data_IF_942857608904
#
_entry.id   IF_942857608904
#
_cell.length_a   1.000
_cell.length_b   1.000
_cell.length_c   1.000
_cell.angle_alpha   90.00
_cell.angle_beta   90.00
_cell.angle_gamma   90.00
#
_symmetry.space_group_name_H-M   'P 1'
#
loop_
_entity.id
_entity.type
_entity.pdbx_description
1 polymer ?
#
# COMPACT_ATOMS: atom_id res chain seq x y z
N UNK A 1 -11.55 20.79 -3.46
CA UNK A 1 -12.51 19.69 -2.94
C UNK A 1 -12.36 19.52 -1.23
N UNK A 2 -13.29 19.22 -0.38
CA UNK A 2 -12.87 18.18 0.78
C UNK A 2 -14.09 17.12 0.73
N UNK A 3 -13.74 16.13 1.85
CA UNK A 3 -14.73 15.37 2.20
C UNK A 3 -15.67 16.04 3.26
N UNK A 4 -17.33 16.06 2.78
CA UNK A 4 -18.38 16.44 3.52
C UNK A 4 -18.99 15.39 4.24
N UNK A 5 -19.02 13.94 3.39
CA UNK A 5 -19.84 12.95 4.69
C UNK A 5 -19.33 11.63 4.34
N UNK A 6 -18.57 10.86 4.91
CA UNK A 6 -18.90 9.47 4.51
C UNK A 6 -20.31 8.41 5.62
N UNK A 7 -20.41 7.90 4.42
CA UNK A 7 -21.29 6.40 5.00
C UNK A 7 -20.58 5.35 5.04
N UNK A 8 -20.96 4.55 5.77
CA UNK A 8 -20.05 3.11 6.08
C UNK A 8 -21.72 1.95 6.67
N UNK A 9 -21.44 1.43 5.32
CA UNK A 9 -22.39 0.23 5.83
C UNK A 9 -22.21 -1.23 5.81
N UNK A 10 -22.29 -2.25 6.89
CA UNK A 10 -22.10 -3.41 6.59
C UNK A 10 -20.10 -3.48 6.97
N UNK A 11 -19.72 -2.72 7.68
CA UNK A 11 -18.28 -2.53 8.32
C UNK A 11 -17.97 -2.88 9.42
N UNK A 12 -17.45 -3.99 10.08
CA UNK A 12 -16.90 -4.25 11.24
C UNK A 12 -18.26 -4.14 12.51
N UNK A 13 -18.23 -3.27 12.61
CA UNK A 13 -19.36 -3.02 14.28
C UNK A 13 -20.48 -2.34 13.28
N UNK A 14 -19.97 -1.87 12.28
CA UNK A 14 -21.33 -0.43 11.53
C UNK A 14 -22.54 -1.71 10.57
N UNK A 15 -23.73 -1.80 10.81
CA UNK A 15 -24.54 -2.15 10.35
C UNK A 15 -25.00 -1.40 8.73
N UNK A 16 -26.78 -1.41 8.53
CA UNK A 16 -26.87 -1.22 7.31
C UNK A 16 -28.12 -0.32 7.65
N UNK A 17 -28.81 0.53 6.54
CA UNK A 17 -30.39 0.88 6.73
C UNK A 17 -30.15 1.97 7.91
N UNK A 18 -30.83 1.68 8.81
CA UNK A 18 -31.41 2.51 10.65
C UNK A 18 -29.25 2.35 11.27
N UNK A 19 -29.14 1.66 11.07
CA UNK A 19 -27.80 1.02 11.90
C UNK A 19 -26.69 1.22 10.73
N UNK A 20 -26.24 2.08 9.57
CA UNK A 20 -25.62 2.60 8.97
C UNK A 20 -24.79 3.87 9.75
N UNK A 21 -23.51 4.18 9.70
CA UNK A 21 -22.81 4.87 10.24
C UNK A 21 -22.40 6.01 9.66
N UNK A 22 -23.58 7.43 9.62
CA UNK A 22 -23.20 8.74 8.88
C UNK A 22 -22.35 9.59 9.51
N UNK A 23 -21.27 9.99 8.95
CA UNK A 23 -20.91 11.37 10.08
C UNK A 23 -20.23 12.51 8.85
N UNK A 24 -21.04 13.39 9.05
CA UNK A 24 -20.73 14.78 8.34
C UNK A 24 -19.04 15.29 8.66
N UNK A 25 -18.52 16.22 7.71
CA UNK A 25 -16.91 16.57 7.72
C UNK A 25 -17.00 17.79 7.39
N UNK A 26 -15.69 18.57 8.64
CA UNK A 26 -15.87 19.90 8.30
C UNK A 26 -14.67 20.46 7.70
N UNK A 27 -14.73 21.59 6.49
CA UNK A 27 -13.53 21.93 5.89
C UNK A 27 -12.75 22.28 6.86
N UNK A 28 -11.27 21.77 6.50
CA UNK A 28 -10.12 21.68 7.76
C UNK A 28 -9.84 20.60 8.53
N UNK A 29 -9.76 20.77 9.63
CA UNK A 29 -8.95 19.86 10.36
C UNK A 29 -11.06 19.50 11.06
N UNK A 30 -11.14 17.85 11.06
CA UNK A 30 -12.25 17.03 11.74
C UNK A 30 -11.20 16.21 13.07
N UNK A 31 -11.36 16.33 14.64
CA UNK A 31 -11.04 15.37 15.46
C UNK A 31 -12.00 14.37 15.51
N UNK A 32 -11.58 13.30 15.56
CA UNK A 32 -12.53 11.93 15.99
C UNK A 32 -12.38 11.66 17.53
N UNK A 33 -12.87 11.90 18.70
CA UNK A 33 -12.49 11.78 19.82
C UNK A 33 -14.21 10.69 20.14
N UNK A 34 -13.57 9.80 21.17
CA UNK A 34 -14.56 8.94 21.60
C UNK A 34 -13.93 7.99 22.52
N UNK A 35 -14.24 6.60 23.20
CA UNK A 35 -13.80 5.83 23.97
C UNK A 35 -12.84 4.62 23.10
N UNK A 36 -12.27 3.77 23.78
CA UNK A 36 -11.51 2.96 22.92
C UNK A 36 -12.62 2.08 22.24
N UNK A 37 -12.36 1.15 21.14
CA UNK A 37 -12.83 0.28 20.35
C UNK A 37 -14.47 0.84 19.91
N UNK A 38 -14.86 2.36 19.95
CA UNK A 38 -16.07 2.68 19.42
C UNK A 38 -16.14 3.39 17.72
N UNK A 39 -15.12 2.45 17.15
CA UNK A 39 -15.40 2.47 16.16
C UNK A 39 -14.55 3.79 15.21
N UNK A 40 -13.83 4.61 15.79
CA UNK A 40 -12.64 5.73 15.53
C UNK A 40 -11.37 5.06 14.40
N UNK A 41 -11.04 3.89 14.85
CA UNK A 41 -10.16 3.14 13.88
C UNK A 41 -10.48 2.71 12.44
N UNK A 42 -12.23 2.18 12.41
CA UNK A 42 -12.83 1.65 11.65
C UNK A 42 -13.56 2.57 10.59
N UNK A 43 -13.61 4.03 11.10
CA UNK A 43 -13.79 5.35 9.76
C UNK A 43 -12.90 5.77 9.17
N UNK A 44 -11.37 5.56 9.88
CA UNK A 44 -10.33 5.77 9.11
C UNK A 44 -9.69 4.94 7.88
N UNK A 45 -10.02 3.45 8.78
CA UNK A 45 -9.71 2.97 7.89
C UNK A 45 -10.80 2.44 6.26
N UNK A 46 -11.87 2.90 6.75
CA UNK A 46 -13.43 3.06 5.48
C UNK A 46 -12.77 4.48 5.10
N UNK A 47 -12.07 5.37 4.93
CA UNK A 47 -11.62 6.44 4.27
C UNK A 47 -10.68 5.68 3.48
N UNK A 48 -9.45 5.15 3.99
CA UNK A 48 -8.44 4.57 3.38
C UNK A 48 -8.42 3.85 2.38
N UNK A 49 -9.95 2.43 2.64
CA UNK A 49 -10.48 1.60 1.24
C UNK A 49 -10.79 2.51 0.11
N UNK A 50 -11.37 3.55 0.56
CA UNK A 50 -11.46 4.31 -0.65
C UNK A 50 -10.79 5.16 -1.50
N UNK A 51 -10.07 5.90 -0.82
CA UNK A 51 -8.75 7.08 -1.42
C UNK A 51 -7.81 5.99 -1.58
N UNK A 52 -7.30 5.08 -1.06
CA UNK A 52 -5.76 4.22 -1.08
C UNK A 52 -5.05 5.24 -0.38
N UNK A 53 -3.62 5.09 -0.37
CA UNK A 53 -2.52 5.98 0.42
C UNK A 53 -1.29 5.81 -0.48
N UNK A 54 -1.06 7.03 -0.77
CA UNK A 54 0.01 7.50 -1.52
C UNK A 54 1.71 6.55 -1.19
N UNK A 55 1.51 5.43 0.19
CA UNK A 55 2.54 5.20 0.31
C UNK A 55 2.85 3.45 -0.01
N UNK A 56 1.69 3.26 -0.44
CA UNK A 56 1.55 2.07 -1.19
C UNK A 56 1.30 0.76 -0.40
N UNK A 57 0.77 1.17 0.45
CA UNK A 57 0.21 0.06 2.08
C UNK A 57 -1.05 -0.12 1.44
N UNK A 58 -1.25 -1.78 0.35
CA UNK A 58 -2.15 -2.23 -0.01
C UNK A 58 -2.99 -2.80 1.23
N UNK A 59 -3.43 -2.02 1.55
CA UNK A 59 -5.05 -2.45 2.72
C UNK A 59 -5.76 -3.37 1.71
N UNK A 60 -6.07 -4.59 3.08
CA UNK A 60 -6.67 -5.81 2.04
C UNK A 60 -8.05 -5.88 2.42
N UNK A 61 -8.79 -6.14 2.63
CA UNK A 61 -10.32 -6.39 3.17
C UNK A 61 -10.44 -8.36 3.67
N UNK A 62 -10.40 -8.57 5.07
CA UNK A 62 -10.18 -9.18 5.88
C UNK A 62 -12.03 -9.63 6.00
N UNK A 63 -12.24 -11.44 5.82
CA UNK A 63 -13.70 -11.37 6.03
C UNK A 63 -14.06 -11.54 7.47
N UNK A 64 -13.54 -10.94 8.44
CA UNK A 64 -13.77 -10.05 9.80
C UNK A 64 -14.16 -8.64 9.65
N UNK A 65 -13.98 -8.29 8.29
CA UNK A 65 -14.17 -6.65 8.38
C UNK A 65 -15.84 -6.69 7.28
N UNK A 66 -16.41 -8.10 6.93
CA UNK A 66 -17.89 -8.05 7.11
C UNK A 66 -18.36 -7.64 7.94
N UNK A 67 -19.39 -6.93 8.51
CA UNK A 67 -20.25 -7.01 9.60
C UNK A 67 -20.92 -8.10 10.29
N UNK A 68 -20.83 -8.40 11.12
CA UNK A 68 -22.03 -9.82 11.73
C UNK A 68 -22.73 -8.86 13.12
N UNK A 69 -24.24 -9.01 12.66
CA UNK A 69 -25.35 -8.77 13.79
C UNK A 69 -25.01 -9.32 14.80
N UNK A 70 -25.15 -9.30 16.22
CA UNK A 70 -24.79 -10.06 17.66
C UNK A 70 -25.92 -11.02 17.73
N UNK A 71 -27.27 -10.57 17.07
CA UNK A 71 -28.08 -11.76 17.43
C UNK A 71 -28.19 -13.58 16.48
N UNK A 72 -27.11 -13.33 15.90
CA UNK A 72 -27.15 -15.06 15.31
C UNK A 72 -27.23 -14.91 13.93
N UNK A 73 -27.59 -13.59 13.27
CA UNK A 73 -27.30 -13.35 11.84
C UNK A 73 -26.06 -13.68 11.08
N UNK A 74 -26.62 -13.62 9.87
CA UNK A 74 -25.56 -14.18 8.67
C UNK A 74 -24.59 -13.71 8.50
N UNK A 75 -23.16 -13.42 8.91
CA UNK A 75 -22.24 -11.76 8.10
C UNK A 75 -22.90 -11.29 6.99
N UNK A 76 -22.66 -9.73 6.63
CA UNK A 76 -23.02 -9.31 5.64
C UNK A 76 -22.28 -9.84 4.22
N UNK A 77 -23.17 -9.91 3.23
CA UNK A 77 -22.35 -10.19 2.11
C UNK A 77 -21.45 -8.89 1.39
N UNK A 78 -21.74 -7.71 1.54
CA UNK A 78 -21.10 -6.29 0.87
C UNK A 78 -21.04 -5.49 2.06
N UNK A 79 -19.75 -5.30 1.95
CA UNK A 79 -19.08 -3.75 2.76
C UNK A 79 -19.97 -2.29 1.65
N UNK A 80 -20.16 -1.19 2.28
CA UNK A 80 -20.78 -0.14 1.00
C UNK A 80 -19.85 0.93 2.00
N UNK A 81 -19.11 1.59 1.34
CA UNK A 81 -18.49 2.99 2.68
C UNK A 81 -18.80 3.65 1.01
N UNK A 82 -19.30 5.35 1.39
CA UNK A 82 -19.76 6.30 0.26
C UNK A 82 -18.65 7.20 1.13
N UNK A 83 -18.02 7.82 0.09
CA UNK A 83 -17.56 9.92 0.36
C UNK A 83 -18.47 10.44 -0.66
N UNK A 84 -18.91 11.76 0.33
CA UNK A 84 -19.43 12.81 -0.38
C UNK A 84 -18.07 13.75 -0.48
N UNK A 85 -17.95 14.14 -1.65
CA UNK A 85 -17.06 15.22 -1.71
C UNK A 85 -18.07 16.84 -1.83
N UNK A 86 -17.30 17.84 -1.24
CA UNK A 86 -18.06 19.31 -1.95
C UNK A 86 -16.89 20.42 -1.69
N UNK A 87 -16.93 21.31 -2.20
CA UNK A 87 -16.50 22.24 -2.59
C UNK A 87 -15.19 22.47 -3.45
N UNK A 88 -15.84 21.76 -4.94
CA UNK A 88 -14.89 21.51 -5.87
C UNK A 88 -14.30 22.54 -6.52
N UNK A 89 -12.92 22.53 -6.51
CA UNK A 89 -12.06 23.93 -7.54
C UNK A 89 -12.73 23.56 -9.15
N UNK A 90 -12.37 24.26 -9.94
CA UNK A 90 -12.50 24.45 -11.34
C UNK A 90 -11.73 23.40 -12.34
N UNK A 91 -10.49 23.38 -11.47
CA UNK A 91 -9.84 22.34 -11.54
C UNK A 91 -10.06 20.29 -11.21
N UNK A 92 -10.80 20.70 -10.12
CA UNK A 92 -11.30 19.75 -9.54
C UNK A 92 -12.47 18.94 -10.21
N UNK A 93 -13.45 19.82 -10.79
CA UNK A 93 -14.54 19.76 -11.76
C UNK A 93 -14.26 19.37 -13.05
N UNK A 94 -13.01 19.36 -13.71
CA UNK A 94 -12.03 19.25 -15.26
C UNK A 94 -11.95 17.73 -14.79
N UNK A 95 -11.25 18.01 -13.96
CA UNK A 95 -10.48 16.20 -13.99
C UNK A 95 -11.50 15.26 -13.39
N UNK A 96 -12.51 15.60 -12.64
CA UNK A 96 -13.73 14.43 -12.24
C UNK A 96 -14.82 14.83 -13.47
N UNK A 97 -15.18 15.47 -14.27
CA UNK A 97 -15.88 15.47 -15.19
C UNK A 97 -17.09 14.96 -15.51
N UNK A 98 -16.61 13.18 -15.72
CA UNK A 98 -17.34 12.30 -16.00
C UNK A 98 -17.92 11.46 -14.50
N UNK A 99 -17.68 12.03 -13.44
CA UNK A 99 -17.85 11.15 -12.59
C UNK A 99 -18.84 12.57 -11.57
N UNK A 100 -18.89 13.73 -11.83
CA UNK A 100 -19.45 14.62 -10.89
C UNK A 100 -21.58 14.03 -10.81
N UNK A 101 -21.64 14.67 -9.55
CA UNK A 101 -23.06 14.64 -9.30
C UNK A 101 -23.56 16.43 -9.37
N UNK A 102 -24.91 16.16 -9.75
CA UNK A 102 -25.48 17.69 -9.80
C UNK A 102 -26.69 17.97 -8.95
N UNK A 103 -26.43 18.34 -8.09
CA UNK A 103 -27.45 18.23 -6.60
C UNK A 103 -28.07 19.66 -6.93
N UNK A 104 -29.71 19.70 -6.82
CA UNK A 104 -30.34 21.27 -6.39
C UNK A 104 -30.14 21.47 -5.21
N UNK A 105 -29.18 22.33 -4.74
CA UNK A 105 -29.43 23.19 -3.75
C UNK A 105 -29.79 24.60 -3.57
N UNK A 106 -31.07 24.93 -2.78
CA UNK A 106 -31.73 26.42 -2.78
C UNK A 106 -31.81 26.67 -4.18
N UNK A 107 -32.58 26.28 -5.00
CA UNK A 107 -32.24 26.56 -6.48
C UNK A 107 -30.80 26.59 -7.89
N UNK A 108 -30.14 26.48 -6.74
CA UNK A 108 -28.83 26.61 -7.31
C UNK A 108 -28.33 25.22 -7.76
N UNK A 109 -27.64 24.38 -8.89
CA UNK A 109 -26.71 23.27 -9.47
C UNK A 109 -25.94 23.76 -8.37
N UNK A 110 -25.07 23.00 -7.21
CA UNK A 110 -24.49 22.60 -6.83
C UNK A 110 -23.89 20.86 -7.34
N UNK A 111 -22.67 21.52 -7.75
CA UNK A 111 -21.23 19.83 -8.27
C UNK A 111 -20.85 19.18 -6.59
N UNK A 112 -21.14 17.93 -6.50
CA UNK A 112 -20.57 17.03 -5.19
C UNK A 112 -19.63 15.89 -6.58
N UNK A 113 -18.85 15.44 -5.96
CA UNK A 113 -18.45 14.00 -5.96
C UNK A 113 -19.34 13.13 -4.96
N UNK A 114 -19.29 12.13 -5.64
CA UNK A 114 -19.80 11.08 -4.78
C UNK A 114 -18.94 9.63 -4.90
N UNK A 115 -17.97 9.00 -4.08
CA UNK A 115 -17.50 7.59 -4.74
C UNK A 115 -17.66 6.87 -3.58
N UNK A 116 -18.47 5.48 -4.60
CA UNK A 116 -19.51 4.54 -3.80
C UNK A 116 -17.98 3.47 -3.69
N UNK A 117 -17.15 2.43 -2.83
CA UNK A 117 -16.53 2.08 -2.53
C UNK A 117 -17.46 0.43 -2.17
N UNK A 118 -17.39 -0.50 -3.27
CA UNK A 118 -18.13 -1.78 -2.84
C UNK A 118 -17.41 -2.71 -2.68
N UNK A 119 -16.77 -3.62 -1.75
CA UNK A 119 -16.81 -4.82 -1.13
C UNK A 119 -17.45 -6.09 -1.24
N UNK A 120 -17.48 -7.08 -1.88
CA UNK A 120 -18.08 -8.59 -1.84
C UNK A 120 -17.62 -9.22 -1.30
N UNK A 121 -18.15 -10.30 -0.39
CA UNK A 121 -17.80 -11.85 -0.10
C UNK A 121 -17.53 -12.56 -1.30
N UNK A 122 -16.89 -13.36 -1.45
CA UNK A 122 -17.08 -14.39 -2.23
C UNK A 122 -17.25 -16.10 -1.72
N UNK A 123 -18.74 -16.35 -2.08
CA UNK A 123 -19.46 -17.42 -1.58
C UNK A 123 -19.13 -18.47 -3.00
N UNK A 124 -18.28 -18.59 -3.29
CA UNK A 124 -18.15 -19.65 -4.01
C UNK A 124 -16.94 -20.81 -3.52
N UNK A 125 -16.99 -21.73 -3.00
CA UNK A 125 -16.27 -22.41 -2.02
C UNK A 125 -15.10 -22.81 -2.79
N UNK A 126 -14.69 -23.19 -3.64
CA UNK A 126 -13.70 -23.54 -4.92
C UNK A 126 -12.69 -22.46 -4.88
N UNK A 127 -13.25 -21.05 -4.56
CA UNK A 127 -12.57 -19.89 -4.79
C UNK A 127 -11.07 -19.81 -3.71
N UNK A 128 -9.86 -19.76 -3.81
CA UNK A 128 -8.93 -19.28 -2.66
C UNK A 128 -8.80 -18.09 -2.57
N UNK A 129 -9.73 -17.23 -3.28
CA UNK A 129 -10.14 -15.20 -2.88
C UNK A 129 -11.19 -15.87 -1.89
N UNK A 130 -11.46 -15.20 -0.96
CA UNK A 130 -12.26 -15.06 0.10
C UNK A 130 -13.68 -14.11 -0.08
N UNK A 131 -12.99 -12.59 -0.48
CA UNK A 131 -13.19 -11.00 -1.24
C UNK A 131 -12.91 -11.61 -2.46
N UNK A 132 -14.10 -10.81 -3.34
CA UNK A 132 -14.10 -10.60 -5.01
C UNK A 132 -13.31 -9.20 -4.93
N UNK A 133 -12.93 -7.91 -6.16
CA UNK A 133 -12.16 -7.21 -6.24
C UNK A 133 -12.96 -6.07 -5.97
N UNK A 134 -12.83 -4.53 -5.32
CA UNK A 134 -13.53 -4.00 -4.53
C UNK A 134 -14.06 -2.83 -5.90
N UNK A 135 -15.25 -2.81 -5.86
CA UNK A 135 -15.62 -1.83 -6.96
C UNK A 135 -15.50 -0.48 -6.22
N UNK A 136 -15.27 0.55 -7.42
CA UNK A 136 -15.27 2.26 -7.25
C UNK A 136 -16.79 2.42 -8.25
N UNK A 137 -17.90 2.77 -7.39
CA UNK A 137 -18.68 3.68 -8.28
C UNK A 137 -18.84 5.07 -7.75
N UNK A 138 -19.67 5.64 -8.76
CA UNK A 138 -19.93 7.06 -8.30
C UNK A 138 -21.39 7.56 -8.97
N UNK A 139 -21.99 9.02 -8.40
CA UNK A 139 -22.82 9.20 -8.90
C UNK A 139 -23.82 9.29 -7.41
N UNK A 140 -24.92 9.84 -7.21
CA UNK A 140 -25.70 10.02 -5.93
C UNK A 140 -26.03 8.61 -5.22
N UNK A 141 -26.77 7.67 -5.74
CA UNK A 141 -26.70 5.65 -5.96
C UNK A 141 -25.47 4.87 -5.62
N UNK A 142 -24.41 5.80 -5.83
CA UNK A 142 -23.76 4.26 -6.42
C UNK A 142 -23.81 3.83 -8.06
N UNK A 143 -24.92 4.67 -8.76
CA UNK A 143 -25.19 3.76 -10.31
C UNK A 143 -24.52 4.15 -11.01
N UNK A 144 -23.48 5.20 -11.29
CA UNK A 144 -22.75 6.02 -11.95
C UNK A 144 -21.38 5.07 -12.47
N UNK A 145 -20.91 5.53 -13.26
CA UNK A 145 -19.51 4.88 -13.96
C UNK A 145 -18.61 4.76 -12.71
N UNK A 146 -17.93 3.59 -13.47
CA UNK A 146 -16.61 2.97 -12.58
C UNK A 146 -16.05 4.22 -12.53
N UNK A 147 -15.23 4.49 -11.67
CA UNK A 147 -14.00 5.24 -10.99
C UNK A 147 -12.67 4.91 -11.90
N UNK A 148 -11.90 5.18 -13.03
CA UNK A 148 -11.04 4.88 -13.36
C UNK A 148 -9.60 4.25 -12.55
N UNK A 149 -8.40 4.37 -12.64
CA UNK A 149 -7.31 4.34 -12.38
C UNK A 149 -7.07 5.79 -12.36
N UNK A 150 -7.11 6.88 -13.22
CA UNK A 150 -6.36 8.47 -13.23
C UNK A 150 -6.98 8.76 -12.32
N UNK A 151 -8.66 8.92 -12.45
CA UNK A 151 -9.00 9.45 -10.76
C UNK A 151 -8.86 8.88 -9.70
N UNK A 152 -9.11 8.12 -9.64
CA UNK A 152 -8.84 7.41 -7.92
C UNK A 152 -7.09 7.83 -7.97
N UNK A 153 -5.72 7.90 -8.33
CA UNK A 153 -4.85 8.63 -8.52
C UNK A 153 -4.91 9.78 -7.65
N UNK A 154 -5.60 10.51 -8.29
CA UNK A 154 -6.07 11.82 -8.13
C UNK A 154 -6.40 11.95 -6.35
N UNK A 155 -7.65 11.15 -5.91
CA UNK A 155 -8.23 11.33 -4.81
C UNK A 155 -6.95 10.76 -3.44
N UNK A 156 -5.79 10.14 -3.97
CA UNK A 156 -4.94 9.52 -2.72
C UNK A 156 -4.87 9.94 -1.68
N UNK A 157 -5.05 10.24 -0.67
CA UNK A 157 -4.40 10.50 0.50
C UNK A 157 -3.28 10.13 1.10
N UNK A 158 -2.64 11.12 1.99
CA UNK A 158 -1.62 11.01 3.20
C UNK A 158 -2.18 10.30 3.99
N UNK A 159 -1.72 8.98 4.62
CA UNK A 159 -1.81 9.00 5.85
C UNK A 159 -1.01 8.43 7.13
N UNK A 160 -0.71 9.39 7.90
CA UNK A 160 0.07 9.48 8.88
C UNK A 160 -0.59 8.72 9.57
N UNK A 161 0.83 7.32 9.89
CA UNK A 161 0.51 6.74 10.95
C UNK A 161 0.68 7.00 12.20
N UNK A 162 0.07 6.28 13.51
CA UNK A 162 0.40 6.66 14.85
C UNK A 162 2.12 6.91 14.88
N UNK A 163 2.76 7.90 15.50
CA UNK A 163 4.01 7.60 16.17
C UNK A 163 4.79 6.16 16.64
N UNK A 164 3.90 5.67 17.18
CA UNK A 164 4.38 4.29 17.86
C UNK A 164 4.82 3.42 16.98
N UNK A 165 4.01 3.58 15.67
CA UNK A 165 4.70 2.78 14.31
C UNK A 165 5.54 3.06 13.74
N UNK A 166 6.43 4.25 13.69
CA UNK A 166 6.99 4.83 13.20
C UNK A 166 8.37 4.47 13.34
N UNK A 167 8.71 3.93 14.54
CA UNK A 167 10.08 2.92 15.22
C UNK A 167 10.31 2.31 13.66
N UNK A 168 8.88 1.04 13.79
CA UNK A 168 8.56 -0.24 13.11
C UNK A 168 8.43 0.33 11.40
N UNK A 169 8.45 1.61 11.08
CA UNK A 169 8.23 1.81 9.78
C UNK A 169 9.63 2.54 9.08
N UNK A 170 10.55 2.78 10.13
CA UNK A 170 11.83 3.34 9.94
C UNK A 170 12.59 1.91 9.94
N UNK A 171 12.46 1.22 10.30
CA UNK A 171 13.28 -0.57 10.91
C UNK A 171 14.09 -0.90 9.51
N UNK A 172 14.77 -1.59 9.42
CA UNK A 172 15.37 -1.97 8.14
C UNK A 172 14.41 -3.05 7.43
N UNK A 173 14.31 -3.25 6.48
CA UNK A 173 13.52 -4.34 5.32
C UNK A 173 12.96 -3.30 4.62
N UNK A 174 12.27 -4.51 3.59
CA UNK A 174 11.43 -3.88 2.56
C UNK A 174 10.43 -2.77 2.41
N UNK A 175 10.52 -1.58 2.34
CA UNK A 175 9.62 -0.38 2.38
C UNK A 175 9.90 0.35 3.99
N UNK A 176 11.02 -0.08 3.97
CA UNK A 176 11.79 0.92 5.15
C UNK A 176 11.69 2.29 4.90
N UNK A 177 11.40 3.12 5.44
CA UNK A 177 10.82 4.60 5.22
C UNK A 177 12.11 5.77 5.00
N UNK A 178 12.89 5.35 6.06
CA UNK A 178 14.57 5.45 6.34
C UNK A 178 15.23 5.29 4.88
N UNK A 179 15.10 4.11 4.57
CA UNK A 179 15.91 3.52 3.14
C UNK A 179 15.03 4.38 2.24
N UNK A 180 13.84 4.50 1.87
CA UNK A 180 13.54 5.92 0.93
C UNK A 180 13.82 7.19 1.05
N UNK A 181 13.98 7.47 2.39
CA UNK A 181 14.38 8.74 2.54
C UNK A 181 15.65 8.80 2.11
N UNK A 182 16.58 7.77 2.92
CA UNK A 182 18.23 7.89 2.34
C UNK A 182 18.51 7.90 0.95
N UNK A 183 17.83 6.96 0.06
CA UNK A 183 17.68 6.80 -1.49
C UNK A 183 17.40 8.15 -2.05
N UNK A 184 16.91 8.72 -1.67
CA UNK A 184 16.80 10.67 -2.07
C UNK A 184 17.33 11.72 -1.56
N UNK A 185 17.63 11.15 -0.29
CA UNK A 185 18.85 12.42 -0.05
C UNK A 185 20.62 12.36 -0.84
N UNK A 186 20.15 14.00 -1.38
CA UNK A 186 21.77 14.31 -2.14
C UNK A 186 23.12 13.83 -1.06
N UNK A 187 23.26 14.00 -0.27
CA UNK A 187 24.31 13.39 0.42
C UNK A 187 24.74 12.39 0.13
N UNK A 188 23.69 11.38 0.46
CA UNK A 188 24.23 10.24 0.45
C UNK A 188 24.35 9.32 -1.12
N UNK A 189 23.67 10.59 -2.14
CA UNK A 189 23.56 9.88 -3.56
C UNK A 189 25.16 10.42 -4.54
N UNK A 190 25.25 11.34 -3.78
CA UNK A 190 26.67 12.26 -4.56
C UNK A 190 27.51 12.65 -3.85
N UNK A 191 28.02 12.48 -2.61
CA UNK A 191 29.24 12.09 -1.58
C UNK A 191 30.01 11.07 -1.98
N UNK A 192 31.14 10.98 -2.72
CA UNK A 192 31.94 9.91 -3.36
C UNK A 192 31.32 9.06 -4.34
N UNK A 193 32.32 8.32 -5.06
CA UNK A 193 31.98 7.50 -6.50
C UNK A 193 31.34 6.22 -6.60
N UNK A 194 30.73 6.02 -7.31
CA UNK A 194 30.36 5.05 -7.23
C UNK A 194 30.93 3.62 -7.73
N UNK A 195 30.76 2.21 -7.82
CA UNK A 195 31.08 1.35 -7.74
C UNK A 195 31.18 0.72 -9.30
N UNK A 196 32.52 0.99 -10.08
CA UNK A 196 32.45 0.25 -11.46
C UNK A 196 33.78 -0.89 -11.18
N UNK A 197 33.42 -2.30 -11.36
CA UNK A 197 34.01 -3.28 -11.91
C UNK A 197 35.02 -2.73 -13.12
N UNK A 198 34.44 -2.20 -14.14
CA UNK A 198 35.25 -2.03 -15.34
C UNK A 198 36.35 -1.43 -15.01
N UNK A 199 36.82 -0.22 -13.88
CA UNK A 199 37.59 0.75 -14.23
C UNK A 199 38.87 0.16 -12.69
N UNK A 200 37.66 0.16 -11.81
CA UNK A 200 38.72 -0.47 -10.39
C UNK A 200 38.30 -1.69 -9.56
N UNK A 201 38.52 -2.81 -10.17
CA UNK A 201 37.66 -3.84 -9.02
C UNK A 201 38.18 -3.98 -7.73
N UNK A 202 38.60 -3.28 -7.80
CA UNK A 202 39.40 -3.70 -5.88
C UNK A 202 39.09 -1.76 -5.29
N UNK A 203 38.71 -1.09 -5.51
CA UNK A 203 38.59 0.10 -4.46
C UNK A 203 38.89 0.26 -3.16
N UNK A 204 39.03 1.09 -2.88
CA UNK A 204 39.30 1.81 -1.51
C UNK A 204 37.80 2.22 -1.15
N UNK A 205 36.94 1.08 0.06
CA UNK A 205 36.30 1.42 0.59
C UNK A 205 35.63 3.12 1.00
N UNK A 206 36.45 3.64 1.31
CA UNK A 206 36.70 5.19 2.03
C UNK A 206 36.19 6.22 0.71
N UNK A 207 36.10 5.66 -0.39
CA UNK A 207 36.18 6.64 -1.57
C UNK A 207 34.60 6.79 -2.08
N UNK A 208 33.95 5.03 -2.17
CA UNK A 208 32.75 5.01 -2.39
C UNK A 208 32.05 5.83 -1.68
N UNK A 209 30.92 5.64 -2.57
CA UNK A 209 29.65 6.44 -2.36
C UNK A 209 29.01 5.17 -0.98
N UNK A 210 27.97 5.44 -0.55
CA UNK A 210 27.24 4.67 0.39
C UNK A 210 26.41 3.63 -0.96
N UNK A 211 26.12 4.58 -2.15
CA UNK A 211 25.18 3.23 -2.90
C UNK A 211 26.57 2.41 -3.49
N UNK A 212 28.07 3.25 -3.64
CA UNK A 212 28.59 1.99 -3.78
C UNK A 212 29.61 1.88 -3.40
N UNK A 213 29.63 1.90 -1.91
CA UNK A 213 29.92 0.67 -1.36
C UNK A 213 28.99 -0.74 -1.39
N UNK A 214 27.14 -0.32 -1.61
CA UNK A 214 26.26 -1.26 -1.36
C UNK A 214 26.87 -2.60 -2.49
N UNK A 215 27.04 -2.02 -3.37
CA UNK A 215 27.35 -2.51 -5.08
C UNK A 215 28.54 -3.05 -4.69
N UNK A 216 29.31 -2.28 -3.99
CA UNK A 216 30.75 -3.29 -4.17
C UNK A 216 30.65 -4.78 -2.94
N UNK A 217 30.12 -4.59 -2.02
CA UNK A 217 30.03 -5.64 -1.07
C UNK A 217 28.86 -6.26 -1.79
N UNK A 218 27.81 -6.21 -2.86
CA UNK A 218 26.94 -7.19 -3.46
C UNK A 218 27.95 -7.72 -4.29
N UNK A 219 29.51 -7.27 -5.19
CA UNK A 219 30.01 -7.68 -5.98
C UNK A 219 31.22 -8.85 -5.29
N UNK A 220 31.55 -8.48 -4.08
CA UNK A 220 32.37 -9.28 -3.17
C UNK A 220 31.54 -10.62 -2.61
N UNK A 221 30.47 -10.53 -2.08
CA UNK A 221 29.07 -11.75 -1.69
C UNK A 221 29.59 -12.11 -3.02
N UNK A 222 29.13 -12.09 -4.57
CA UNK A 222 29.32 -12.72 -5.83
C UNK A 222 30.12 -13.38 -6.09
N UNK A 223 31.34 -12.64 -5.52
CA UNK A 223 32.62 -13.86 -5.95
C UNK A 223 33.03 -14.38 -4.53
N UNK A 224 32.08 -14.85 -3.53
CA UNK A 224 32.64 -15.59 -2.69
C UNK A 224 32.82 -16.97 -2.89
N UNK A 225 33.87 -17.77 -2.17
CA UNK A 225 33.82 -19.19 -2.83
C UNK A 225 32.80 -20.03 -2.90
N UNK A 226 31.73 -20.40 -2.00
CA UNK A 226 30.00 -20.29 -1.72
C UNK A 226 29.48 -20.14 -2.36
N UNK A 227 29.51 -19.17 -2.60
CA UNK A 227 28.34 -18.31 -4.20
C UNK A 227 28.93 -19.19 -5.27
N UNK A 228 30.37 -18.95 -5.68
CA UNK A 228 30.71 -19.67 -6.93
C UNK A 228 30.60 -20.79 -6.75
N UNK A 229 30.94 -22.00 -6.24
CA UNK A 229 30.73 -23.32 -5.78
C UNK A 229 28.77 -23.78 -6.03
N UNK A 230 28.38 -22.98 -5.49
CA UNK A 230 26.70 -23.51 -5.34
C UNK A 230 26.35 -22.78 -7.15
N UNK A 231 26.50 -21.79 -7.47
CA UNK A 231 26.56 -21.23 -8.78
C UNK A 231 26.93 -22.15 -10.18
N UNK A 232 28.20 -22.60 -9.92
CA UNK A 232 28.55 -23.97 -10.72
C UNK A 232 27.91 -25.04 -10.61
N UNK A 233 27.29 -25.51 -9.08
CA UNK A 233 26.72 -26.49 -9.31
C UNK A 233 25.18 -26.63 -9.76
N UNK A 234 24.54 -24.97 -9.53
CA UNK A 234 23.27 -25.24 -10.13
C UNK A 234 23.19 -25.18 -11.50
N UNK A 235 24.21 -24.47 -12.53
CA UNK A 235 24.45 -24.69 -13.78
C UNK A 235 24.59 -26.34 -14.74
N UNK A 236 25.83 -26.55 -13.80
CA UNK A 236 26.11 -27.51 -14.49
C UNK A 236 25.29 -29.45 -14.54
N UNK A 237 24.98 -29.46 -13.07
CA UNK A 237 23.50 -30.37 -12.51
C UNK A 237 22.22 -30.32 -12.84
N UNK A 238 21.68 -29.31 -12.68
CA UNK A 238 20.66 -29.19 -12.99
C UNK A 238 19.78 -27.88 -13.93
N UNK A 239 20.59 -26.58 -14.69
CA UNK A 239 19.89 -25.81 -15.21
C UNK A 239 20.74 -26.16 -16.82
N UNK A 240 21.34 -26.88 -17.05
CA UNK A 240 22.58 -27.47 -17.88
C UNK A 240 21.14 -28.46 -18.95
N UNK A 241 20.64 -29.31 -18.15
CA UNK A 241 19.66 -30.31 -18.73
C UNK A 241 18.16 -30.01 -18.66
N UNK A 242 17.87 -28.74 -18.18
CA UNK A 242 17.00 -27.95 -18.56
C UNK A 242 17.13 -26.98 -19.41
N UNK A 243 18.06 -26.32 -20.14
CA UNK A 243 18.33 -25.63 -21.20
C UNK A 243 17.85 -26.11 -22.61
N UNK A 244 17.39 -25.21 -23.41
CA UNK A 244 17.22 -25.55 -25.14
C UNK A 244 18.16 -25.20 -25.76
N UNK A 245 18.46 -25.98 -26.63
CA UNK A 245 19.62 -25.58 -27.84
C UNK A 245 19.54 -23.92 -27.79
N UNK A 246 18.87 -22.83 -28.23
CA UNK A 246 18.34 -21.62 -28.73
C UNK A 246 18.28 -21.00 -27.10
N UNK A 247 18.14 -21.34 -26.00
CA UNK A 247 17.81 -21.30 -24.16
C UNK A 247 18.37 -21.68 -23.22
N UNK A 248 19.74 -21.00 -23.08
CA UNK A 248 20.91 -21.31 -21.82
C UNK A 248 20.27 -20.75 -20.56
N UNK A 249 19.57 -21.44 -19.56
CA UNK A 249 19.50 -21.00 -18.16
C UNK A 249 20.75 -21.34 -18.07
N UNK A 250 20.93 -19.79 -17.13
CA UNK A 250 22.09 -19.66 -16.23
C UNK A 250 21.73 -18.75 -14.65
N UNK A 251 21.81 -19.69 -13.38
CA UNK A 251 21.85 -19.39 -12.14
C UNK A 251 22.81 -17.90 -11.89
N UNK A 252 21.89 -16.75 -11.42
CA UNK A 252 22.49 -15.17 -10.99
C UNK A 252 22.51 -15.84 -9.56
N UNK A 253 23.11 -15.68 -8.74
CA UNK A 253 23.23 -15.67 -7.11
C UNK A 253 23.97 -14.64 -6.69
N UNK A 254 22.91 -13.43 -5.99
CA UNK A 254 23.89 -12.15 -6.05
C UNK A 254 23.27 -11.62 -4.22
N UNK A 255 23.58 -10.74 -3.66
CA UNK A 255 22.87 -9.55 -3.15
C UNK A 255 21.75 -8.69 -3.53
N UNK A 256 20.28 -8.78 -3.51
CA UNK A 256 19.85 -7.83 -4.04
C UNK A 256 19.52 -6.42 -3.88
N UNK A 257 20.39 -5.31 -5.13
CA UNK A 257 20.49 -4.70 -5.58
C UNK A 257 18.89 -4.42 -6.49
N UNK A 258 18.99 -2.92 -5.98
CA UNK A 258 17.78 -2.50 -7.10
C UNK A 258 18.44 -1.75 -8.05
N UNK A 259 19.74 -2.26 -8.76
CA UNK A 259 19.44 -1.97 -10.35
C UNK A 259 18.02 -1.97 -10.82
N UNK A 260 17.44 -1.15 -11.77
CA UNK A 260 16.38 -1.06 -12.82
C UNK A 260 16.34 -2.05 -13.62
N UNK A 261 16.70 -3.03 -13.49
CA UNK A 261 16.09 -3.97 -14.50
C UNK A 261 14.96 -4.45 -14.79
N UNK A 262 14.12 -4.02 -15.48
CA UNK A 262 13.21 -4.21 -16.00
C UNK A 262 12.65 -5.56 -16.21
N UNK A 263 11.31 -6.27 -15.91
CA UNK A 263 11.38 -7.91 -16.33
C UNK A 263 11.94 -8.50 -14.96
N UNK A 264 11.26 -8.75 -13.82
CA UNK A 264 11.99 -9.55 -12.91
C UNK A 264 11.63 -9.42 -11.58
N UNK A 265 11.54 -10.43 -10.74
CA UNK A 265 10.69 -10.49 -9.78
C UNK A 265 11.29 -9.90 -8.61
N UNK A 266 10.29 -9.20 -7.90
CA UNK A 266 10.88 -8.75 -6.34
C UNK A 266 10.96 -9.72 -5.34
N UNK A 267 11.84 -9.91 -4.38
CA UNK A 267 11.72 -10.48 -3.19
C UNK A 267 13.15 -10.91 -2.64
N UNK A 268 13.97 -10.82 -1.59
CA UNK A 268 14.10 -10.15 0.04
C UNK A 268 15.08 -9.75 0.59
N UNK A 269 14.44 -9.20 2.06
CA UNK A 269 16.03 -9.38 2.99
C UNK A 269 15.27 -9.77 3.88
N UNK A 270 16.01 -10.44 5.05
CA UNK A 270 15.88 -10.85 6.53
C UNK A 270 16.90 -11.27 7.01
N UNK A 271 17.14 -10.32 7.92
CA UNK A 271 18.40 -10.34 9.29
C UNK A 271 17.64 -10.45 10.18
N UNK A 272 17.57 -11.43 10.85
CA UNK A 272 16.58 -11.45 12.24
C UNK A 272 17.93 -11.18 13.89
N UNK A 273 17.63 -9.59 14.15
CA UNK A 273 18.76 -9.47 15.39
C UNK A 273 17.57 -10.30 16.37
N UNK A 274 18.24 -11.04 17.48
CA UNK A 274 17.95 -11.56 18.44
C UNK A 274 18.10 -10.71 19.38
N UNK A 275 17.25 -10.31 19.97
CA UNK A 275 17.55 -9.26 21.22
C UNK A 275 16.20 -10.16 22.43
N UNK A 276 16.48 -10.38 23.03
CA UNK A 276 15.32 -11.13 24.71
C UNK A 276 15.13 -9.50 25.01
N UNK A 277 14.03 -8.79 25.13
CA UNK A 277 13.21 -7.85 26.38
C UNK A 277 12.20 -8.56 27.03
N UNK A 278 12.23 -8.93 27.87
CA UNK A 278 11.21 -9.27 28.79
C UNK A 278 10.67 -7.99 29.69
N UNK A 279 9.84 -7.09 29.25
CA UNK A 279 9.25 -5.86 29.71
C UNK A 279 8.12 -5.89 29.64
N UNK A 280 7.24 -5.87 31.28
CA UNK A 280 5.75 -5.93 31.20
C UNK A 280 5.03 -4.70 31.66
N UNK A 281 4.04 -4.33 31.99
CA UNK A 281 3.41 -3.21 32.07
C UNK A 281 3.67 -1.65 31.38
N UNK A 282 3.08 -0.63 31.56
CA UNK A 282 2.02 -0.29 32.33
C UNK A 282 0.80 0.68 31.44
N UNK A 283 -0.16 0.03 31.92
CA UNK A 283 -1.29 0.93 32.79
C UNK A 283 -2.13 2.19 32.40
N UNK A 284 -3.36 1.71 32.44
CA UNK A 284 -4.46 3.16 32.24
C UNK A 284 -4.56 3.29 30.42
#
# INVERSE_FOLDING_TARGET
MFISEITIENFRLFGSGERAFVLPFNPGLTALVGENDAGKTAVIDAIRFVLGTRDQEVLRVEPTDFHQPAEGDARADQIVIKLTFRRLTTADRGAFAEFLTYEQVNGKTETSLIVTWVAKRNTKESSSRRVLPAEWRTGANGEGPLLDLGARSLLTATYLRPLRDAERAMNAGRGSRLSQILQHTTEIKETGVGFDRGKEPNPDPKKLSVLGLGDYASYLFGESEGITKTRKKLNDEYLKPLSFANDLLKARIGVSGSKDDGVGARIFYWCGFRQAVTAIAFVA
#
